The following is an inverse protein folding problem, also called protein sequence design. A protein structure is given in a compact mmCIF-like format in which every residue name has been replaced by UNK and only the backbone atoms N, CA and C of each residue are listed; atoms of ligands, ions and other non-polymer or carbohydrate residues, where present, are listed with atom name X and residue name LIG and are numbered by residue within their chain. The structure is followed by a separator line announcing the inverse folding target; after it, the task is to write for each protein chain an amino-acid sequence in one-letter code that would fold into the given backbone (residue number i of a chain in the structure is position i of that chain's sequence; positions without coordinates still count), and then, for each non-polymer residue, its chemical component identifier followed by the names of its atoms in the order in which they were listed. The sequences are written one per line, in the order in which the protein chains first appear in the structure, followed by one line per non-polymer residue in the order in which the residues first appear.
data_IF_829455726675
#
_entry.id   IF_829455726675
#
_cell.length_a   1.000
_cell.length_b   1.000
_cell.length_c   1.000
_cell.angle_alpha   90.00
_cell.angle_beta   90.00
_cell.angle_gamma   90.00
#
_symmetry.space_group_name_H-M   'P 1'
#
loop_
_entity.id
_entity.type
_entity.pdbx_description
1 polymer ?
#
# COMPACT_ATOMS: atom_id res chain seq x y z
N UNK A 1 -13.20 -3.15 2.19
CA UNK A 1 -12.67 -3.77 3.51
C UNK A 1 -12.75 -4.40 4.20
N UNK A 2 -14.06 -4.31 4.87
CA UNK A 2 -14.91 -4.53 6.04
C UNK A 2 -14.74 -6.23 5.95
N UNK A 3 -14.89 -6.70 5.20
CA UNK A 3 -14.57 -8.47 5.24
C UNK A 3 -13.33 -8.98 4.70
N UNK A 4 -12.96 -8.16 3.88
CA UNK A 4 -11.57 -8.10 3.38
C UNK A 4 -10.34 -7.62 3.09
N UNK A 5 -9.94 -6.93 4.46
CA UNK A 5 -9.12 -5.94 4.78
C UNK A 5 -7.44 -6.53 4.22
N UNK A 6 -6.99 -7.76 3.78
CA UNK A 6 -5.83 -7.84 3.67
C UNK A 6 -5.06 -8.19 2.20
N UNK A 7 -4.65 -7.07 1.47
CA UNK A 7 -3.75 -7.51 0.55
C UNK A 7 -2.27 -8.26 0.02
N UNK A 8 -2.81 -9.58 -0.14
CA UNK A 8 -1.46 -10.24 -0.30
C UNK A 8 -1.17 -10.75 -1.06
N UNK A 9 0.13 -10.43 -1.41
CA UNK A 9 0.49 -10.74 -3.21
C UNK A 9 2.08 -11.13 -2.96
N UNK A 10 2.31 -11.67 -4.59
CA UNK A 10 4.02 -12.41 -4.42
C UNK A 10 4.78 -11.62 -5.47
N UNK A 11 5.62 -11.43 -4.85
CA UNK A 11 6.64 -10.56 -6.49
C UNK A 11 8.17 -10.62 -6.46
N UNK A 12 8.69 -11.22 -7.17
CA UNK A 12 10.72 -10.82 -7.17
C UNK A 12 10.76 -9.98 -8.11
N UNK A 13 11.89 -9.13 -7.84
CA UNK A 13 13.30 -8.30 -8.38
C UNK A 13 13.70 -8.61 -8.61
N UNK A 14 14.69 -8.30 -9.92
CA UNK A 14 15.52 -9.43 -10.27
C UNK A 14 17.08 -8.73 -9.54
N UNK A 15 17.24 -7.15 -9.86
CA UNK A 15 17.92 -6.12 -9.17
C UNK A 15 17.43 -4.86 -8.94
N UNK A 16 18.44 -4.41 -8.21
CA UNK A 16 17.60 -2.95 -7.86
C UNK A 16 18.75 -2.19 -8.07
N UNK A 17 18.49 -1.17 -8.17
CA UNK A 17 19.07 -0.05 -9.39
C UNK A 17 19.83 0.47 -8.15
N UNK A 18 21.58 -0.01 -8.30
CA UNK A 18 22.26 0.73 -7.27
C UNK A 18 22.76 1.90 -6.89
N UNK A 19 22.00 2.94 -7.62
CA UNK A 19 22.38 4.43 -7.65
C UNK A 19 20.87 5.45 -6.93
N UNK A 20 19.96 4.00 -6.90
CA UNK A 20 18.72 5.35 -6.24
C UNK A 20 18.59 5.71 -5.01
N UNK A 21 18.61 7.32 -4.50
CA UNK A 21 18.24 7.77 -3.39
C UNK A 21 16.84 8.33 -3.06
N UNK A 22 16.01 7.83 -2.18
CA UNK A 22 14.36 7.97 -2.44
C UNK A 22 14.57 9.03 -1.55
N UNK A 23 15.53 9.77 -1.21
CA UNK A 23 15.00 11.47 -0.32
C UNK A 23 15.50 12.63 -1.31
N UNK A 24 15.31 12.52 -2.49
CA UNK A 24 15.59 13.27 -3.81
C UNK A 24 14.68 13.33 -5.27
N UNK A 25 13.72 13.54 -5.68
CA UNK A 25 13.21 13.89 -7.09
C UNK A 25 13.66 13.41 -8.20
N UNK A 26 15.04 12.96 -8.01
CA UNK A 26 15.48 12.44 -9.34
C UNK A 26 16.62 10.59 -8.72
N UNK A 27 16.19 10.33 -7.76
CA UNK A 27 16.54 9.42 -7.35
C UNK A 27 15.62 7.99 -6.69
N UNK A 28 14.35 8.15 -6.89
CA UNK A 28 12.80 7.28 -7.03
C UNK A 28 12.54 6.44 -7.44
N UNK A 29 13.85 5.40 -7.76
CA UNK A 29 13.58 4.08 -8.84
C UNK A 29 12.67 2.96 -7.78
N UNK A 30 11.63 3.03 -8.39
CA UNK A 30 11.37 1.67 -7.14
C UNK A 30 10.96 0.58 -8.30
N UNK A 31 11.55 -0.29 -8.00
CA UNK A 31 11.85 -1.87 -8.85
C UNK A 31 10.41 -2.19 -8.97
N UNK A 32 9.87 -2.38 -7.55
CA UNK A 32 8.41 -2.81 -8.12
C UNK A 32 6.98 -1.90 -7.63
N UNK A 33 5.98 -1.78 -7.80
CA UNK A 33 5.15 -1.44 -7.38
C UNK A 33 3.97 -1.92 -7.72
N UNK A 34 2.48 -1.70 -6.48
CA UNK A 34 1.55 -1.93 -6.31
C UNK A 34 0.51 -1.07 -5.87
N UNK A 35 -0.32 -0.34 -6.80
CA UNK A 35 -1.37 0.49 -5.91
C UNK A 35 -2.75 -0.19 -5.91
N UNK A 36 -3.23 0.42 -4.80
CA UNK A 36 -4.79 0.45 -4.44
C UNK A 36 -5.11 1.98 -4.62
N UNK A 37 -5.88 2.03 -5.90
CA UNK A 37 -7.36 3.34 -5.86
C UNK A 37 -8.68 3.11 -5.44
N UNK A 38 -9.25 4.22 -4.90
CA UNK A 38 -10.47 3.89 -4.10
C UNK A 38 -11.51 4.65 -4.50
N UNK A 39 -13.02 4.73 -4.78
CA UNK A 39 -13.63 4.95 -5.34
C UNK A 39 -14.25 6.23 -4.23
N UNK A 40 -14.31 7.71 -5.25
CA UNK A 40 -14.82 8.97 -4.80
C UNK A 40 -16.14 9.45 -5.48
N UNK A 41 -16.06 8.61 -6.55
CA UNK A 41 -16.98 8.79 -7.43
C UNK A 41 -18.79 8.42 -6.99
N UNK A 42 -18.78 7.51 -6.44
CA UNK A 42 -19.85 6.05 -5.82
C UNK A 42 -19.66 6.82 -4.59
N UNK A 43 -19.62 7.79 -3.60
CA UNK A 43 -19.87 8.31 -2.31
C UNK A 43 -21.28 8.09 -2.04
N UNK A 44 -21.66 7.48 -0.61
CA UNK A 44 -22.86 7.79 -0.19
C UNK A 44 -23.40 9.24 -0.17
N UNK A 45 -24.52 9.47 0.88
CA UNK A 45 -24.92 11.10 1.25
C UNK A 45 -23.82 12.00 1.85
N UNK A 46 -23.78 10.91 3.18
CA UNK A 46 -22.80 11.47 4.40
C UNK A 46 -21.47 11.92 3.20
N UNK A 47 -21.23 10.83 2.84
CA UNK A 47 -19.36 11.02 2.51
C UNK A 47 -18.98 11.82 1.10
N UNK A 48 -20.47 12.67 0.15
CA UNK A 48 -20.93 13.32 -0.40
C UNK A 48 -20.75 15.25 0.18
N UNK A 49 -21.66 14.78 1.32
CA UNK A 49 -21.80 16.36 2.21
C UNK A 49 -20.24 16.61 2.68
N UNK A 50 -19.25 15.85 3.14
CA UNK A 50 -18.13 15.99 3.36
C UNK A 50 -17.15 16.61 2.37
N UNK A 51 -17.42 15.67 1.07
CA UNK A 51 -16.85 16.14 0.17
C UNK A 51 -16.77 17.73 -0.17
N UNK A 52 -18.21 17.62 -0.37
CA UNK A 52 -18.59 18.92 -0.62
C UNK A 52 -18.57 20.23 0.02
N UNK A 53 -17.62 20.01 1.34
CA UNK A 53 -17.94 21.05 2.60
C UNK A 53 -16.31 21.01 2.35
N UNK A 54 -15.07 19.77 1.85
CA UNK A 54 -13.83 20.10 1.54
C UNK A 54 -13.94 21.11 0.52
N UNK A 55 -14.47 20.90 -0.38
CA UNK A 55 -14.60 21.94 -1.84
C UNK A 55 -14.66 23.20 -1.03
N UNK A 56 -15.22 23.51 -0.81
CA UNK A 56 -15.85 25.03 -0.05
C UNK A 56 -14.58 25.82 0.10
N UNK A 57 -14.12 24.80 0.98
CA UNK A 57 -12.77 25.07 2.04
C UNK A 57 -11.35 25.55 1.12
N UNK A 58 -11.32 25.30 -0.65
CA UNK A 58 -10.57 25.38 -1.36
C UNK A 58 -9.59 23.91 -2.26
N UNK A 59 -10.43 23.04 -1.35
CA UNK A 59 -10.19 21.77 -2.52
C UNK A 59 -10.80 21.31 -3.81
N UNK A 60 -10.78 22.35 -5.03
CA UNK A 60 -11.25 22.28 -6.33
C UNK A 60 -11.30 20.96 -6.76
N UNK A 61 -10.11 20.29 -6.67
CA UNK A 61 -9.66 19.10 -7.17
C UNK A 61 -9.44 17.96 -6.08
N UNK A 62 -10.28 16.93 -6.15
CA UNK A 62 -10.02 16.07 -4.69
C UNK A 62 -9.21 15.01 -5.61
N UNK A 63 -8.39 14.41 -6.55
CA UNK A 63 -8.10 13.68 -7.22
C UNK A 63 -8.18 11.95 -6.28
N UNK A 64 -8.33 11.08 -7.07
CA UNK A 64 -8.66 9.98 -6.65
C UNK A 64 -7.06 9.25 -5.28
N UNK A 65 -7.64 9.28 -4.37
CA UNK A 65 -6.60 8.73 -3.16
C UNK A 65 -6.10 7.32 -3.86
N UNK A 66 -4.99 7.30 -3.34
CA UNK A 66 -4.26 5.73 -3.76
C UNK A 66 -2.88 5.27 -2.49
N UNK A 67 -3.05 4.23 -2.14
CA UNK A 67 -2.12 3.47 -1.36
C UNK A 67 -0.97 3.15 -2.55
N UNK A 68 0.24 3.02 -2.82
CA UNK A 68 0.97 2.64 -3.32
C UNK A 68 2.08 1.87 -2.84
N UNK A 69 2.27 0.25 -2.46
CA UNK A 69 3.11 -0.52 -2.36
C UNK A 69 4.65 -0.61 -2.84
N UNK A 70 5.38 -0.68 -2.09
CA UNK A 70 6.50 -0.32 -2.96
C UNK A 70 8.13 -1.14 -2.42
N UNK A 71 8.63 -1.87 -3.22
CA UNK A 71 9.97 -2.42 -3.19
C UNK A 71 11.03 -0.99 -3.39
N UNK A 72 11.54 -0.66 -2.13
CA UNK A 72 11.95 0.70 -1.70
C UNK A 72 13.85 0.62 -2.45
N UNK A 73 14.46 1.46 -2.60
CA UNK A 73 16.07 0.88 -2.54
C UNK A 73 16.91 1.55 -1.10
N UNK A 74 16.58 1.94 -0.49
CA UNK A 74 17.10 2.74 0.48
C UNK A 74 16.19 3.32 1.78
N UNK A 75 15.35 2.64 2.18
CA UNK A 75 14.52 3.52 3.11
C UNK A 75 13.53 2.13 3.68
N UNK A 76 13.46 2.58 5.25
CA UNK A 76 12.99 1.75 6.30
C UNK A 76 11.90 0.57 5.79
N UNK A 77 12.08 -0.54 5.81
CA UNK A 77 10.46 -1.27 6.07
C UNK A 77 9.17 -1.16 6.72
N UNK A 78 8.07 -0.68 5.78
CA UNK A 78 6.92 0.30 7.10
C UNK A 78 6.87 1.78 6.92
N UNK A 79 7.59 2.36 6.39
CA UNK A 79 7.85 3.62 6.10
C UNK A 79 6.81 4.47 5.18
N UNK A 80 5.90 5.09 5.30
CA UNK A 80 4.78 5.96 4.99
C UNK A 80 5.46 6.65 4.39
N UNK A 81 5.53 7.20 3.23
CA UNK A 81 6.06 8.35 2.65
C UNK A 81 5.07 9.25 1.57
N UNK A 82 5.02 10.44 1.86
CA UNK A 82 4.32 11.01 0.53
C UNK A 82 4.80 10.84 -0.94
N UNK A 83 4.43 11.11 -1.34
CA UNK A 83 4.69 10.73 -2.98
C UNK A 83 5.41 12.18 -3.22
N UNK A 84 6.29 12.87 -4.13
CA UNK A 84 7.26 13.83 -4.12
C UNK A 84 6.57 14.99 -4.89
N UNK A 85 5.55 14.09 -5.84
CA UNK A 85 4.61 14.77 -6.10
C UNK A 85 3.37 15.44 -6.09
N UNK A 86 3.10 14.63 -5.15
CA UNK A 86 1.62 15.05 -4.28
C UNK A 86 1.04 14.42 -3.24
N UNK A 87 0.57 14.82 -2.32
CA UNK A 87 -0.11 14.48 -0.95
C UNK A 87 -1.14 12.58 -1.62
N UNK A 88 -2.06 13.16 -2.49
CA UNK A 88 -2.82 12.03 -2.79
C UNK A 88 -2.66 10.55 -3.16
N UNK A 89 -1.08 10.46 -3.50
CA UNK A 89 -0.89 9.11 -3.19
C UNK A 89 0.48 8.69 -1.81
N UNK A 90 0.06 7.79 -1.02
CA UNK A 90 0.68 7.26 -0.05
C UNK A 90 1.53 6.33 -0.65
N UNK A 91 2.99 6.38 -0.27
CA UNK A 91 3.59 5.03 -0.55
C UNK A 91 4.08 5.07 0.46
N UNK A 92 4.01 2.93 0.87
CA UNK A 92 4.32 2.62 1.63
C UNK A 92 5.35 1.48 1.30
N UNK A 93 6.44 1.46 1.94
CA UNK A 93 7.59 0.77 1.89
C UNK A 93 7.54 -0.91 2.15
N UNK A 94 7.04 -1.74 1.61
CA UNK A 94 7.08 -2.98 2.04
C UNK A 94 7.85 -3.47 2.03
N UNK A 95 9.29 -3.17 1.87
CA UNK A 95 10.69 -3.49 1.35
C UNK A 95 11.76 -2.81 1.42
N UNK A 96 12.76 -2.94 1.08
CA UNK A 96 13.83 -2.39 1.12
C UNK A 96 15.18 -2.75 0.33
N UNK A 97 16.03 -2.48 -0.19
CA UNK A 97 17.69 -2.82 -0.68
C UNK A 97 17.50 -4.02 -1.41
N UNK A 98 18.50 -4.39 -1.75
CA UNK A 98 19.05 -5.82 -2.55
C UNK A 98 18.83 -7.23 -2.18
N UNK A 99 18.68 -7.55 -0.73
CA UNK A 99 19.00 -8.34 0.19
C UNK A 99 18.10 -9.77 -0.28
N UNK A 100 16.89 -9.46 -1.13
CA UNK A 100 15.97 -10.28 -1.30
C UNK A 100 15.99 -10.56 -2.71
N UNK A 101 16.41 -9.08 -3.66
CA UNK A 101 16.40 -9.82 -5.02
C UNK A 101 16.66 -11.41 -5.33
N UNK A 102 16.52 -11.60 -6.76
CA UNK A 102 16.76 -13.01 -7.35
C UNK A 102 15.41 -13.64 -6.71
N UNK A 103 14.83 -13.27 -5.41
CA UNK A 103 13.54 -14.58 -4.89
C UNK A 103 12.14 -13.93 -4.94
N UNK A 104 11.58 -14.62 -4.75
CA UNK A 104 9.90 -15.21 -5.22
C UNK A 104 9.62 -14.25 -3.25
N UNK A 105 9.14 -13.51 -2.86
CA UNK A 105 8.93 -13.09 -1.46
C UNK A 105 7.21 -12.90 -1.70
N UNK A 106 6.92 -12.96 -0.52
CA UNK A 106 5.10 -13.04 0.00
C UNK A 106 5.11 -11.84 0.76
N UNK A 107 4.04 -10.20 0.25
CA UNK A 107 3.90 -9.55 1.08
C UNK A 107 2.25 -9.51 1.18
N UNK A 108 1.88 -9.43 2.52
CA UNK A 108 0.93 -9.02 3.59
C UNK A 108 0.54 -7.39 4.25
N UNK A 109 -0.59 -6.76 3.80
CA UNK A 109 -1.06 -5.36 4.23
C UNK A 109 -2.16 -5.69 5.01
N UNK A 110 -2.53 -4.78 5.65
CA UNK A 110 -3.96 -4.46 6.11
C UNK A 110 -4.27 -3.10 5.27
N UNK A 111 -4.71 -2.81 4.35
CA UNK A 111 -5.25 -1.88 3.29
C UNK A 111 -6.23 -0.96 4.36
N UNK A 112 -6.77 -1.53 5.25
CA UNK A 112 -7.78 -0.33 5.96
C UNK A 112 -7.01 0.59 6.86
N UNK A 113 -5.96 -0.37 7.45
CA UNK A 113 -5.03 0.61 8.97
C UNK A 113 -4.06 1.20 7.58
N UNK A 114 -3.69 0.79 6.66
CA UNK A 114 -2.61 1.72 5.92
C UNK A 114 -3.06 2.53 5.15
N UNK A 115 -4.22 2.84 5.03
CA UNK A 115 -5.40 4.33 4.33
C UNK A 115 -5.41 4.89 5.34
N UNK A 116 -5.92 4.75 6.91
CA UNK A 116 -6.31 5.28 7.78
C UNK A 116 -5.04 5.28 8.81
N UNK A 117 -3.84 5.18 7.84
CA UNK A 117 -2.47 5.82 9.03
C UNK A 117 -2.19 7.02 7.92
N UNK A 118 -2.67 7.01 6.34
CA UNK A 118 -2.00 7.62 5.35
C UNK A 118 -2.64 9.11 5.45
N UNK A 119 -4.05 8.52 5.49
CA UNK A 119 -5.15 9.81 4.88
C UNK A 119 -5.69 10.39 5.91
N UNK A 120 -6.20 9.64 6.94
CA UNK A 120 -6.96 9.47 7.91
C UNK A 120 -8.52 9.18 7.84
N UNK A 121 -9.11 9.28 8.61
CA UNK A 121 -10.59 8.19 8.25
C UNK A 121 -10.75 6.90 7.50
N UNK A 122 -11.96 6.70 7.36
CA UNK A 122 -12.13 5.46 6.46
C UNK A 122 -12.17 5.38 5.34
N UNK A 123 -11.39 4.43 4.42
CA UNK A 123 -11.52 4.73 2.85
C UNK A 123 -13.03 4.62 2.32
N UNK A 124 -13.42 5.31 0.93
CA UNK A 124 -14.34 4.47 0.04
C UNK A 124 -13.96 3.37 -0.04
N UNK A 125 -14.85 2.45 -1.17
CA UNK A 125 -14.81 1.34 -1.48
C UNK A 125 -13.16 0.76 -2.41
N UNK A 126 -12.44 0.05 -2.39
CA UNK A 126 -11.81 0.09 -3.56
C UNK A 126 -12.32 -0.48 -4.88
N UNK A 127 -11.78 0.39 -5.65
CA UNK A 127 -12.54 0.10 -6.96
C UNK A 127 -10.94 -0.34 -8.42
N UNK A 128 -9.78 -0.52 -7.52
CA UNK A 128 -8.80 -0.79 -8.51
C UNK A 128 -7.80 -1.51 -7.91
N UNK A 129 -6.57 -1.81 -8.64
CA UNK A 129 -5.63 -2.22 -8.10
C UNK A 129 -4.29 -2.22 -9.67
N UNK A 130 -3.61 -1.49 -9.67
CA UNK A 130 -2.65 -1.26 -10.76
C UNK A 130 -0.90 -1.83 -10.39
N UNK A 131 -0.41 -2.38 -11.37
CA UNK A 131 0.89 -3.03 -11.00
C UNK A 131 1.78 -2.13 -11.86
N UNK A 132 3.22 -1.71 -11.52
CA UNK A 132 3.73 -0.65 -12.38
C UNK A 132 5.64 -1.20 -11.82
N UNK A 133 6.33 -1.39 -13.01
CA UNK A 133 7.39 -0.96 -12.47
C UNK A 133 8.14 0.08 -13.77
N UNK A 134 9.10 0.64 -12.58
CA UNK A 134 9.21 1.63 -12.79
C UNK A 134 10.92 1.89 -13.15
N UNK A 135 11.82 2.63 -13.61
CA UNK A 135 13.07 2.54 -13.67
C UNK A 135 13.70 4.03 -14.52
N UNK A 136 12.73 5.23 -14.62
CA UNK A 136 13.08 6.01 -15.65
C UNK A 136 13.97 7.43 -15.18
N UNK A 137 14.29 7.26 -13.71
CA UNK A 137 15.47 8.27 -13.25
C UNK A 137 16.76 7.89 -13.65
N UNK A 138 17.29 6.67 -14.03
CA UNK A 138 18.78 6.11 -13.67
C UNK A 138 19.19 5.56 -14.97
N UNK A 139 18.08 5.78 -16.07
CA UNK A 139 18.63 5.16 -17.25
C UNK A 139 18.98 3.39 -17.38
N UNK A 140 18.46 3.27 -15.73
CA UNK A 140 18.86 1.24 -15.71
C UNK A 140 17.38 0.86 -16.55
N UNK A 141 17.56 -0.55 -16.52
CA UNK A 141 16.51 -1.99 -16.67
C UNK A 141 15.69 -2.27 -15.23
N UNK A 142 15.37 -2.02 -14.81
CA UNK A 142 14.50 -3.44 -14.23
C UNK A 142 13.44 -4.13 -14.67
N UNK A 143 13.26 -5.51 -13.93
CA UNK A 143 12.62 -6.51 -14.24
C UNK A 143 11.76 -6.67 -13.07
N UNK A 144 10.63 -6.85 -13.11
CA UNK A 144 10.01 -7.26 -11.76
C UNK A 144 8.75 -8.29 -12.18
N UNK A 145 8.35 -9.33 -11.36
CA UNK A 145 7.60 -10.09 -11.39
C UNK A 145 6.75 -10.10 -10.63
N UNK A 146 5.41 -10.31 -11.19
CA UNK A 146 4.54 -10.51 -10.30
C UNK A 146 3.54 -11.94 -9.90
N UNK A 147 3.22 -12.22 -9.10
CA UNK A 147 2.59 -13.56 -8.47
C UNK A 147 0.71 -13.56 -8.40
N UNK A 148 0.19 -14.75 -7.41
CA UNK A 148 -1.25 -14.02 -7.09
C UNK A 148 -1.18 -12.69 -6.32
N UNK A 149 -2.07 -11.85 -6.49
CA UNK A 149 -2.22 -10.73 -5.80
C UNK A 149 -3.89 -10.91 -5.28
N UNK A 150 -4.13 -10.85 -3.93
CA UNK A 150 -5.70 -11.41 -3.70
C UNK A 150 -5.74 -10.52 -2.15
N UNK A 151 -7.17 -10.11 -1.92
CA UNK A 151 -7.92 -9.37 -0.74
C UNK A 151 -8.12 -10.73 -0.54
N UNK A 152 -7.79 -10.72 1.12
CA UNK A 152 -7.91 -11.80 1.63
C UNK A 152 -8.39 -11.54 3.27
N UNK A 153 -9.45 -12.06 4.49
CA UNK A 153 -10.20 -11.85 5.48
C UNK A 153 -9.09 -11.69 6.34
N UNK A 154 -9.40 -11.12 7.20
CA UNK A 154 -8.48 -10.73 8.46
C UNK A 154 -8.16 -11.87 9.45
N UNK A 155 -7.10 -12.68 10.11
CA UNK A 155 -7.47 -13.86 10.85
C UNK A 155 -8.28 -13.52 11.73
N UNK A 156 -9.77 -14.33 11.57
CA UNK A 156 -10.35 -14.21 12.98
C UNK A 156 -9.44 -14.84 14.31
N UNK A 157 -9.79 -13.75 15.31
CA UNK A 157 -8.77 -14.02 16.65
C UNK A 157 -9.43 -15.28 17.42
N UNK A 158 -9.09 -16.41 16.91
CA UNK A 158 -9.68 -17.46 17.17
C UNK A 158 -8.91 -18.06 18.71
N UNK A 159 -9.53 -18.11 19.64
CA UNK A 159 -10.05 -18.77 20.89
C UNK A 159 -8.57 -18.94 22.41
N UNK A 160 -8.96 -17.78 22.75
CA UNK A 160 -8.26 -18.24 24.43
C UNK A 160 -8.75 -19.35 24.97
N UNK A 161 -9.32 -20.46 24.65
CA UNK A 161 -9.64 -21.69 25.29
C UNK A 161 -8.79 -21.95 26.93
N UNK A 162 -9.60 -21.35 27.76
CA UNK A 162 -9.56 -20.83 29.09
C UNK A 162 -9.83 -22.30 29.71
N UNK A 163 -9.07 -23.62 29.50
CA UNK A 163 -9.06 -24.59 30.05
C UNK A 163 -8.98 -24.48 31.58
N UNK A 164 -10.32 -24.53 32.31
CA UNK A 164 -10.42 -24.46 33.87
C UNK A 164 -9.94 -25.46 34.69
N UNK A 165 -9.38 -25.64 35.46
CA UNK A 165 -8.86 -26.55 36.37
C UNK A 165 -10.01 -27.66 36.56
N UNK A 166 -9.32 -28.58 36.33
CA UNK A 166 -9.73 -30.08 36.81
C UNK A 166 -10.34 -30.35 38.52
N UNK A 167 -11.46 -30.46 38.83
CA UNK A 167 -11.78 -30.59 40.14
C UNK A 167 -11.64 -32.07 40.24
N UNK A 168 -11.05 -32.47 40.66
CA UNK A 168 -10.33 -34.38 41.60
C UNK A 168 -11.25 -34.10 42.70
N UNK A 169 -12.46 -35.45 42.80
CA UNK A 169 -13.18 -35.27 44.13
C UNK A 169 -12.10 -37.44 43.94
#
# INVERSE_FOLDING_TARGET
LNEYPILEWRWKVEEVVEDGNARTEDGDDYAARIYVTFDYDDLGLGDRLKVAALRTLGYDDIPTRALNYIWANRVDRSTILENAFSDWVMMVAVRSGEADTGRWVRERRNVLEDYRAAFGGDPPPVNGVAIMTDTDNTGGTATAYYGDILFRAAPSDSTTVTDGPSSGK
#
